data_IF_765405458912
#
_entry.id   IF_765405458912
#
_cell.length_a   1.000
_cell.length_b   1.000
_cell.length_c   1.000
_cell.angle_alpha   90.00
_cell.angle_beta   90.00
_cell.angle_gamma   90.00
#
_symmetry.space_group_name_H-M   'P 1'
#
loop_
_entity.id
_entity.type
_entity.pdbx_description
1 polymer ?
#
# COMPACT_ATOMS: atom_id res chain seq x y z
N UNK A 1 -13.33 -4.32 -1.33
CA UNK A 1 -12.69 -5.63 -1.04
C UNK A 1 -12.96 -6.11 0.59
N UNK A 2 -11.90 -5.51 1.19
CA UNK A 2 -11.85 -5.15 2.55
C UNK A 2 -13.01 -4.98 3.14
N UNK A 3 -13.96 -3.79 3.15
CA UNK A 3 -15.32 -3.80 3.68
C UNK A 3 -16.61 -4.40 3.97
N UNK A 4 -16.08 -5.28 2.43
CA UNK A 4 -17.46 -6.30 1.58
C UNK A 4 -16.86 -7.76 2.38
N UNK A 5 -15.29 -7.74 2.45
CA UNK A 5 -15.41 -9.55 3.29
C UNK A 5 -15.22 -9.55 4.85
N UNK A 6 -15.22 -7.87 5.35
CA UNK A 6 -15.32 -7.70 7.06
C UNK A 6 -16.93 -7.84 7.09
N UNK A 7 -17.84 -7.26 5.79
CA UNK A 7 -19.22 -7.46 6.25
C UNK A 7 -20.04 -8.39 6.91
N UNK A 8 -18.91 -9.40 6.33
CA UNK A 8 -19.78 -11.09 6.10
C UNK A 8 -19.36 -11.78 8.16
N UNK A 9 -18.32 -10.82 8.30
CA UNK A 9 -17.79 -12.01 9.73
C UNK A 9 -18.92 -10.95 10.56
N UNK A 10 -19.16 -11.65 11.40
CA UNK A 10 -20.49 -11.56 12.68
C UNK A 10 -19.48 -11.79 13.59
N UNK A 11 -19.32 -10.14 14.62
CA UNK A 11 -18.41 -10.07 15.83
C UNK A 11 -19.78 -10.34 16.76
N UNK A 12 -19.62 -11.48 17.65
CA UNK A 12 -20.13 -11.64 18.35
C UNK A 12 -19.51 -11.70 19.87
N UNK A 13 -19.78 -10.89 20.86
CA UNK A 13 -19.12 -10.54 22.16
C UNK A 13 -18.74 -11.71 23.03
N UNK A 14 -18.10 -12.71 23.52
CA UNK A 14 -17.76 -13.35 24.44
C UNK A 14 -17.62 -12.76 25.93
N UNK A 15 -18.06 -13.46 26.36
CA UNK A 15 -18.00 -12.98 28.31
C UNK A 15 -16.96 -12.85 29.02
N UNK A 16 -15.76 -13.66 27.95
CA UNK A 16 -14.40 -13.88 28.38
C UNK A 16 -13.47 -12.36 27.40
N UNK A 17 -13.16 -11.29 28.13
CA UNK A 17 -11.96 -11.08 27.26
C UNK A 17 -10.75 -10.99 26.63
N UNK A 18 -10.14 -12.19 27.52
CA UNK A 18 -9.45 -12.24 26.72
C UNK A 18 -10.03 -14.06 25.61
N UNK A 19 -10.77 -14.14 25.76
CA UNK A 19 -11.09 -15.19 24.63
C UNK A 19 -11.58 -13.92 23.04
N UNK A 20 -12.33 -12.70 23.75
CA UNK A 20 -12.45 -12.02 22.69
C UNK A 20 -11.50 -11.54 21.91
N UNK A 21 -10.23 -10.96 22.84
CA UNK A 21 -9.09 -10.80 22.25
C UNK A 21 -8.60 -11.42 21.17
N UNK A 22 -8.78 -13.34 21.70
CA UNK A 22 -7.64 -13.86 20.46
C UNK A 22 -8.93 -13.86 19.25
N UNK A 23 -10.26 -14.07 19.48
CA UNK A 23 -11.14 -13.90 18.56
C UNK A 23 -11.01 -13.04 17.33
N UNK A 24 -11.17 -11.61 17.99
CA UNK A 24 -10.91 -10.52 17.27
C UNK A 24 -9.52 -10.63 16.64
N UNK A 25 -8.00 -11.04 16.87
CA UNK A 25 -6.95 -11.87 16.43
C UNK A 25 -7.03 -12.25 15.13
N UNK A 26 -7.75 -13.68 15.16
CA UNK A 26 -8.02 -14.65 14.48
C UNK A 26 -8.73 -14.02 13.16
N UNK A 27 -10.01 -13.23 14.01
CA UNK A 27 -10.88 -13.07 12.56
C UNK A 27 -9.73 -11.66 11.90
N UNK A 28 -9.16 -10.88 12.20
CA UNK A 28 -8.42 -9.72 11.52
C UNK A 28 -7.54 -10.49 10.76
N UNK A 29 -6.70 -11.81 10.99
CA UNK A 29 -6.11 -12.55 10.25
C UNK A 29 -6.70 -13.22 9.36
N UNK A 30 -8.16 -13.63 9.21
CA UNK A 30 -8.66 -14.47 8.13
C UNK A 30 -9.60 -13.08 7.20
N UNK A 31 -9.84 -12.16 7.93
CA UNK A 31 -9.92 -10.91 6.64
C UNK A 31 -9.49 -10.76 5.92
N UNK A 32 -7.89 -10.53 6.64
CA UNK A 32 -6.69 -10.27 6.24
C UNK A 32 -6.28 -11.40 4.74
N UNK A 33 -6.12 -12.41 5.12
CA UNK A 33 -5.48 -13.25 4.18
C UNK A 33 -6.67 -13.16 3.00
N UNK A 34 -8.24 -13.82 3.29
CA UNK A 34 -9.04 -13.40 2.22
C UNK A 34 -8.73 -11.80 1.13
N UNK A 35 -8.71 -10.81 2.08
CA UNK A 35 -8.29 -9.71 0.99
C UNK A 35 -7.05 -10.21 0.36
N UNK A 36 -6.56 -10.73 0.84
CA UNK A 36 -4.92 -10.87 -0.09
C UNK A 36 -4.93 -11.98 -0.92
N UNK A 37 -5.78 -13.03 -0.84
CA UNK A 37 -6.04 -13.82 -2.04
C UNK A 37 -7.74 -13.23 -2.66
N UNK A 38 -8.32 -12.90 -2.47
CA UNK A 38 -9.32 -12.13 -3.65
C UNK A 38 -8.47 -10.30 -4.29
N UNK A 39 -7.60 -10.07 -3.86
CA UNK A 39 -6.74 -8.32 -4.31
C UNK A 39 -6.07 -9.36 -5.62
N UNK A 40 -6.95 -8.57 -6.36
CA UNK A 40 -6.37 -9.25 -7.77
C UNK A 40 -4.43 -8.89 -7.66
N UNK A 41 -3.88 -10.14 -7.72
CA UNK A 41 -2.43 -10.17 -7.56
C UNK A 41 -1.71 -9.58 -9.26
N UNK A 42 -1.51 -7.90 -8.65
CA UNK A 42 -1.61 -7.02 -9.67
C UNK A 42 0.37 -7.58 -10.48
N UNK A 43 0.77 -9.00 -9.87
CA UNK A 43 1.79 -9.22 -10.43
C UNK A 43 1.33 -10.52 -11.31
N UNK A 44 0.61 -11.07 -11.23
CA UNK A 44 0.11 -12.41 -11.82
C UNK A 44 0.13 -12.15 -13.26
N UNK A 45 0.26 -12.12 -14.23
CA UNK A 45 0.03 -12.18 -15.59
C UNK A 45 0.56 -10.79 -16.31
N UNK A 46 1.12 -10.21 -15.80
CA UNK A 46 2.20 -8.87 -16.24
C UNK A 46 3.38 -9.61 -17.11
N UNK A 47 4.15 -10.88 -16.66
CA UNK A 47 5.56 -11.47 -17.63
C UNK A 47 5.04 -13.33 -17.38
N UNK A 48 5.00 -13.34 -18.90
CA UNK A 48 4.26 -14.62 -19.16
C UNK A 48 5.05 -15.78 -18.24
N UNK A 49 5.11 -16.91 -18.15
CA UNK A 49 5.39 -18.31 -17.66
C UNK A 49 7.34 -18.38 -18.57
N UNK A 50 7.04 -18.79 -19.78
CA UNK A 50 8.19 -18.16 -20.66
C UNK A 50 9.32 -17.26 -20.40
N UNK A 51 8.92 -16.23 -19.75
CA UNK A 51 9.85 -14.61 -19.93
C UNK A 51 10.50 -14.81 -18.37
N UNK A 52 9.37 -15.81 -17.20
CA UNK A 52 10.05 -16.00 -15.78
C UNK A 52 11.16 -17.08 -16.04
N UNK A 53 10.80 -18.40 -16.84
CA UNK A 53 12.10 -18.97 -17.11
C UNK A 53 13.06 -18.46 -17.77
N UNK A 54 13.26 -18.02 -18.89
CA UNK A 54 14.34 -17.38 -19.05
C UNK A 54 15.05 -16.29 -17.72
N UNK A 55 14.39 -15.21 -17.70
CA UNK A 55 14.82 -14.93 -16.40
C UNK A 55 15.70 -15.62 -15.11
N UNK A 56 15.31 -16.79 -14.91
CA UNK A 56 15.57 -17.72 -13.71
C UNK A 56 16.81 -18.38 -14.66
N UNK A 57 16.87 -18.87 -15.91
CA UNK A 57 18.38 -19.71 -16.41
C UNK A 57 19.21 -18.10 -16.63
N UNK A 58 18.73 -17.37 -16.43
CA UNK A 58 19.86 -15.94 -16.71
C UNK A 58 20.49 -15.76 -15.21
N UNK A 59 19.74 -16.21 -14.24
CA UNK A 59 20.08 -16.12 -12.55
C UNK A 59 20.77 -16.86 -12.22
N UNK A 60 20.86 -18.02 -13.26
CA UNK A 60 21.79 -19.46 -12.20
C UNK A 60 22.94 -19.30 -13.52
N UNK A 61 22.84 -18.80 -14.69
CA UNK A 61 24.23 -18.70 -15.92
C UNK A 61 25.33 -17.71 -14.92
N UNK A 62 26.37 -18.22 -14.74
CA UNK A 62 27.50 -17.64 -15.27
C UNK A 62 28.18 -16.50 -15.94
N UNK A 63 28.41 -15.03 -15.65
CA UNK A 63 28.21 -14.42 -16.28
C UNK A 63 29.81 -14.78 -17.05
N UNK A 64 30.53 -14.64 -16.33
CA UNK A 64 32.14 -14.69 -17.07
C UNK A 64 32.41 -15.88 -17.80
N UNK A 65 32.04 -17.10 -16.80
CA UNK A 65 32.19 -18.73 -17.92
C UNK A 65 31.53 -18.67 -19.13
N UNK A 66 30.05 -17.93 -19.35
CA UNK A 66 29.47 -17.75 -20.74
C UNK A 66 29.18 -16.48 -21.13
N UNK A 67 30.13 -15.87 -21.25
CA UNK A 67 29.86 -14.08 -22.12
C UNK A 67 28.59 -14.28 -23.01
N UNK A 68 29.11 -14.75 -24.38
CA UNK A 68 28.06 -15.13 -25.44
C UNK A 68 27.10 -15.38 -25.16
N UNK A 69 26.56 -16.34 -24.85
CA UNK A 69 25.71 -16.98 -24.20
C UNK A 69 24.64 -16.11 -23.38
N UNK A 70 25.28 -15.78 -22.06
CA UNK A 70 25.00 -14.61 -21.08
C UNK A 70 24.26 -13.51 -22.11
N UNK A 71 25.22 -12.89 -22.95
CA UNK A 71 24.47 -11.77 -23.86
C UNK A 71 23.70 -11.79 -25.14
N UNK A 72 23.12 -13.41 -24.94
CA UNK A 72 22.15 -13.46 -26.03
C UNK A 72 21.35 -13.45 -24.96
N UNK A 73 21.31 -14.13 -24.00
CA UNK A 73 20.09 -14.52 -22.91
C UNK A 73 20.05 -13.13 -22.67
N UNK A 74 20.52 -12.12 -22.01
CA UNK A 74 20.19 -11.05 -21.52
C UNK A 74 19.72 -9.87 -22.41
N UNK A 75 19.77 -9.95 -24.10
CA UNK A 75 18.78 -9.32 -24.99
C UNK A 75 17.99 -10.19 -24.78
N UNK A 76 17.26 -11.56 -25.26
CA UNK A 76 16.37 -12.41 -25.35
C UNK A 76 15.43 -11.62 -24.04
N UNK A 77 15.83 -11.70 -22.83
CA UNK A 77 14.93 -11.53 -21.85
C UNK A 77 14.71 -10.23 -21.86
N UNK A 78 15.45 -8.98 -22.02
CA UNK A 78 14.72 -7.68 -22.47
C UNK A 78 13.86 -7.53 -23.17
N UNK A 79 13.96 -8.54 -24.77
CA UNK A 79 13.00 -8.13 -25.66
C UNK A 79 11.48 -9.28 -24.71
N UNK A 80 11.49 -10.09 -24.43
CA UNK A 80 10.63 -11.00 -23.82
C UNK A 80 9.80 -10.15 -22.66
N UNK A 81 10.40 -9.58 -21.99
CA UNK A 81 9.95 -8.63 -20.99
C UNK A 81 9.06 -7.24 -21.41
N UNK A 82 9.72 -6.50 -22.70
CA UNK A 82 9.29 -5.50 -23.22
C UNK A 82 7.93 -5.96 -23.61
N UNK A 83 7.72 -7.03 -25.07
CA UNK A 83 6.61 -7.33 -25.09
C UNK A 83 5.52 -7.77 -24.35
N UNK A 84 5.89 -8.60 -23.33
CA UNK A 84 5.05 -8.88 -21.81
C UNK A 84 4.76 -7.78 -21.66
N UNK A 85 4.96 -6.73 -21.05
CA UNK A 85 4.74 -5.29 -21.16
C UNK A 85 3.79 -5.08 -21.69
N UNK A 86 3.85 -4.81 -23.13
CA UNK A 86 3.04 -4.36 -24.22
C UNK A 86 2.05 -5.41 -24.14
N UNK A 87 2.05 -6.03 -24.23
CA UNK A 87 0.35 -7.26 -24.08
C UNK A 87 -0.16 -6.84 -22.72
N UNK A 88 0.69 -6.63 -22.04
CA UNK A 88 0.13 -6.36 -20.58
C UNK A 88 -0.92 -5.04 -20.64
N UNK A 89 -0.06 -4.03 -21.07
CA UNK A 89 -0.89 -2.89 -21.08
C UNK A 89 -2.12 -3.00 -22.06
N UNK A 90 -1.97 -3.08 -23.44
CA UNK A 90 -2.89 -3.78 -24.43
C UNK A 90 -3.92 -4.35 -23.60
N UNK A 91 -4.00 -5.51 -23.23
CA UNK A 91 -5.20 -5.94 -22.71
C UNK A 91 -5.50 -6.09 -21.63
N UNK A 92 -5.09 -5.24 -21.08
CA UNK A 92 -5.47 -4.21 -19.56
C UNK A 92 -6.76 -3.47 -20.48
N UNK A 93 -5.83 -2.61 -21.62
CA UNK A 93 -7.07 -1.45 -21.94
C UNK A 93 -8.25 -2.08 -22.67
N UNK A 94 -7.95 -3.33 -23.69
CA UNK A 94 -8.83 -3.68 -24.26
C UNK A 94 -10.16 -4.13 -22.75
N UNK A 95 -9.54 -5.07 -22.28
CA UNK A 95 -10.88 -5.68 -21.26
C UNK A 95 -11.72 -4.37 -20.41
N UNK A 96 -10.87 -3.39 -20.55
CA UNK A 96 -11.27 -2.16 -19.91
C UNK A 96 -12.15 -1.60 -20.59
N UNK A 97 -12.36 -1.38 -22.01
CA UNK A 97 -12.70 -0.89 -23.13
C UNK A 97 -14.20 -2.07 -23.22
N UNK A 98 -14.13 -3.20 -23.19
CA UNK A 98 -15.03 -4.43 -23.10
C UNK A 98 -16.00 -4.27 -22.23
N UNK A 99 -15.14 -4.00 -20.88
CA UNK A 99 -16.23 -3.64 -19.90
C UNK A 99 -17.13 -2.40 -19.15
N UNK A 100 -16.73 -1.20 -20.51
CA UNK A 100 -16.92 -0.07 -20.50
C UNK A 100 -16.51 0.83 -19.26
N UNK A 101 -15.66 0.47 -18.57
CA UNK A 101 -14.83 1.01 -17.75
C UNK A 101 -14.00 2.26 -18.05
N UNK A 102 -13.27 3.38 -17.38
CA UNK A 102 -12.77 4.13 -17.79
C UNK A 102 -11.17 4.17 -18.18
N UNK A 103 -10.81 4.47 -19.65
CA UNK A 103 -9.56 4.10 -20.04
C UNK A 103 -8.94 5.39 -19.53
N UNK A 104 -9.38 6.38 -19.14
CA UNK A 104 -8.33 7.29 -18.30
C UNK A 104 -7.79 6.95 -17.36
N UNK A 105 -8.44 6.02 -16.31
CA UNK A 105 -8.29 5.69 -14.82
C UNK A 105 -7.58 4.41 -15.16
N UNK A 106 -7.87 3.77 -16.18
CA UNK A 106 -7.28 2.50 -16.50
C UNK A 106 -5.41 2.74 -16.91
N UNK A 107 -5.20 3.94 -17.65
CA UNK A 107 -4.02 4.55 -17.97
C UNK A 107 -3.50 5.09 -16.89
N UNK A 108 -3.67 5.93 -15.81
CA UNK A 108 -3.52 6.32 -14.79
C UNK A 108 -2.64 5.32 -14.07
N UNK A 109 -3.75 4.39 -13.80
CA UNK A 109 -3.59 3.40 -12.83
C UNK A 109 -1.88 2.52 -13.34
N UNK A 110 -2.04 2.41 -14.83
CA UNK A 110 -1.09 2.01 -15.17
C UNK A 110 0.22 2.44 -15.07
N UNK A 111 0.37 3.75 -14.94
CA UNK A 111 1.26 4.99 -14.94
C UNK A 111 1.49 4.88 -13.66
N UNK A 112 0.98 5.04 -12.56
CA UNK A 112 1.40 5.33 -11.59
C UNK A 112 2.13 3.87 -10.76
N UNK A 113 1.38 2.46 -11.44
CA UNK A 113 2.32 1.56 -11.15
C UNK A 113 3.72 1.91 -11.46
N UNK A 114 4.44 2.61 -12.37
CA UNK A 114 5.65 2.89 -12.84
C UNK A 114 6.68 3.45 -11.82
N UNK A 115 5.96 4.21 -10.47
CA UNK A 115 6.27 5.35 -9.68
C UNK A 115 6.97 4.28 -8.62
N UNK A 116 8.15 3.45 -8.77
CA UNK A 116 8.81 2.70 -7.94
C UNK A 116 9.98 3.74 -7.13
N UNK A 117 9.61 4.18 -6.07
CA UNK A 117 11.27 4.64 -5.27
C UNK A 117 12.45 4.21 -5.54
N UNK A 118 12.90 4.70 -6.70
CA UNK A 118 14.59 4.24 -7.42
C UNK A 118 15.69 4.29 -6.00
N UNK A 119 15.66 4.71 -5.03
CA UNK A 119 16.28 5.24 -4.81
C UNK A 119 15.85 5.86 -3.42
N UNK A 120 16.60 5.92 -2.19
CA UNK A 120 16.56 6.68 -0.99
C UNK A 120 17.76 7.65 -0.80
N UNK A 121 17.81 9.00 0.33
CA UNK A 121 18.95 9.46 0.71
C UNK A 121 18.99 8.42 2.11
N UNK A 122 20.40 8.14 2.11
CA UNK A 122 20.64 7.91 3.67
C UNK A 122 21.47 9.12 4.16
N UNK A 123 21.70 8.89 5.43
CA UNK A 123 21.33 10.06 6.42
C UNK A 123 22.50 10.51 6.39
N UNK A 124 23.99 10.38 5.48
CA UNK A 124 25.19 10.77 5.33
C UNK A 124 25.24 11.45 3.86
N UNK A 125 23.99 11.35 3.49
CA UNK A 125 23.35 12.20 2.21
C UNK A 125 23.66 11.48 0.71
N UNK A 126 24.59 10.10 1.18
CA UNK A 126 24.49 9.47 0.24
C UNK A 126 23.21 9.11 -0.53
N UNK A 127 23.45 8.30 -1.57
CA UNK A 127 22.28 7.99 -2.42
C UNK A 127 22.25 6.25 -2.38
N UNK A 128 21.32 5.42 -1.76
CA UNK A 128 20.93 4.33 -1.17
C UNK A 128 19.95 3.62 -2.30
N UNK A 129 20.27 2.66 -3.66
CA UNK A 129 19.60 2.00 -4.53
C UNK A 129 19.40 0.36 -4.41
N UNK A 130 20.17 0.27 -3.13
CA UNK A 130 19.78 -1.51 -2.58
C UNK A 130 18.46 -1.61 -1.82
N UNK A 131 17.70 -2.30 -2.00
CA UNK A 131 16.44 -2.67 -1.45
C UNK A 131 16.77 -2.94 0.42
N UNK A 132 17.42 -3.51 0.85
CA UNK A 132 17.43 -4.01 1.82
C UNK A 132 18.13 -2.87 3.12
N UNK A 133 19.56 -2.22 1.97
CA UNK A 133 19.90 -0.22 2.39
C UNK A 133 18.00 0.61 2.57
N UNK A 134 17.15 0.93 1.40
CA UNK A 134 16.51 1.34 1.61
C UNK A 134 15.02 0.77 2.68
N UNK A 135 15.28 -0.28 2.93
CA UNK A 135 14.49 -0.91 4.22
C UNK A 135 15.03 -0.36 5.55
N UNK A 136 16.23 -0.23 5.59
CA UNK A 136 16.86 -0.10 6.88
C UNK A 136 16.77 1.44 7.25
N UNK A 137 16.91 2.64 6.03
CA UNK A 137 17.07 3.72 6.35
C UNK A 137 15.54 3.83 6.40
N UNK A 138 14.44 3.44 5.85
CA UNK A 138 12.67 3.86 6.02
C UNK A 138 12.74 3.38 7.60
N UNK A 139 13.04 2.21 8.65
CA UNK A 139 13.02 1.53 9.48
C UNK A 139 13.83 2.39 10.49
N UNK A 140 14.74 3.00 10.02
CA UNK A 140 15.42 4.21 11.01
C UNK A 140 14.81 5.20 11.39
N UNK A 141 14.41 5.85 9.94
CA UNK A 141 13.55 7.06 9.82
C UNK A 141 12.52 7.24 10.75
N UNK A 142 11.59 5.59 10.78
CA UNK A 142 10.32 5.87 11.56
C UNK A 142 10.26 5.29 12.53
N UNK A 143 11.62 4.41 13.02
CA UNK A 143 11.86 4.26 14.42
C UNK A 143 12.57 5.69 15.41
N UNK A 144 13.16 6.21 14.48
CA UNK A 144 13.42 7.85 15.06
C UNK A 144 12.19 8.73 15.56
N UNK A 145 11.11 8.76 14.18
CA UNK A 145 10.64 9.57 14.48
C UNK A 145 9.15 9.45 15.68
N UNK A 146 9.15 8.21 15.77
CA UNK A 146 8.48 7.66 16.94
C UNK A 146 8.72 7.37 18.39
N UNK A 147 9.84 6.74 18.65
CA UNK A 147 10.69 7.21 19.50
C UNK A 147 10.29 8.79 19.73
N UNK A 148 10.82 9.65 19.37
CA UNK A 148 10.87 11.18 20.00
C UNK A 148 8.95 11.59 19.94
N UNK A 149 8.17 11.12 19.37
CA UNK A 149 6.92 11.55 19.26
C UNK A 149 6.63 10.99 21.10
N UNK A 150 7.18 10.31 21.66
CA UNK A 150 6.72 9.71 22.82
C UNK A 150 7.17 10.93 24.14
N UNK A 151 7.27 11.72 23.80
CA UNK A 151 7.62 12.68 25.01
C UNK A 151 6.93 14.27 24.48
N UNK A 152 6.00 14.41 23.59
CA UNK A 152 5.32 15.76 23.31
C UNK A 152 4.20 16.03 22.60
N UNK A 153 3.12 14.77 22.78
CA UNK A 153 1.69 15.10 22.08
C UNK A 153 1.12 14.55 23.12
N UNK A 154 1.01 15.05 24.55
CA UNK A 154 -0.10 15.79 25.17
C UNK A 154 0.15 16.76 26.01
N UNK A 155 -0.91 17.59 25.70
CA UNK A 155 -1.08 19.01 26.60
C UNK A 155 -2.28 17.66 26.81
N UNK A 156 -2.21 17.31 27.94
CA UNK A 156 -2.81 16.88 29.13
C UNK A 156 -2.91 17.98 29.93
N UNK A 157 -4.22 18.90 30.19
CA UNK A 157 -4.88 19.78 30.65
C UNK A 157 -3.86 19.51 32.29
N UNK A 158 -3.89 20.64 32.50
CA UNK A 158 -3.32 19.93 34.26
C UNK A 158 -4.94 19.65 35.27
N UNK A 159 -4.77 18.63 36.15
CA UNK A 159 -5.49 18.59 36.33
C UNK A 159 -6.03 19.73 37.27
N UNK A 160 -7.67 20.10 36.97
CA UNK A 160 -7.82 21.28 37.31
C UNK A 160 -8.31 22.46 36.39
N UNK A 161 -7.80 22.61 35.21
CA UNK A 161 -8.31 23.53 34.55
C UNK A 161 -9.79 23.50 33.33
N UNK A 162 -10.62 23.85 34.75
CA UNK A 162 -12.24 23.84 34.33
C UNK A 162 -12.09 24.25 32.99
N UNK A 163 -12.59 23.60 31.68
CA UNK A 163 -12.81 23.97 30.82
C UNK A 163 -14.16 24.82 30.86
N UNK A 164 -14.30 25.83 29.71
CA UNK A 164 -15.24 27.03 30.27
C UNK A 164 -16.63 26.06 29.41
N UNK A 165 -17.71 26.67 29.80
CA UNK A 165 -19.23 26.18 29.09
C UNK A 165 -19.31 26.89 27.80
N UNK A 166 -18.93 26.29 26.92
CA UNK A 166 -18.74 26.77 25.29
C UNK A 166 -20.47 27.61 25.13
N UNK A 167 -20.55 28.72 24.68
CA UNK A 167 -21.40 29.01 24.77
C UNK A 167 -22.79 29.49 23.27
N UNK A 168 -24.16 29.03 23.17
CA UNK A 168 -24.40 28.56 22.23
C UNK A 168 -24.18 29.68 21.11
N UNK A 169 -23.76 30.83 21.26
CA UNK A 169 -23.45 31.86 19.89
C UNK A 169 -22.67 31.44 19.13
N UNK A 170 -21.09 31.04 19.90
CA UNK A 170 -19.71 30.51 19.73
C UNK A 170 -20.08 29.09 18.44
N UNK A 171 -21.23 28.26 19.12
CA UNK A 171 -21.94 27.24 18.41
C UNK A 171 -22.10 27.19 16.88
N UNK A 172 -23.05 28.55 16.73
CA UNK A 172 -23.91 29.13 15.78
C UNK A 172 -22.31 29.69 14.76
N UNK A 173 -21.54 30.77 15.51
CA UNK A 173 -20.90 31.25 14.58
C UNK A 173 -19.93 30.25 13.64
N UNK A 174 -20.28 29.19 14.79
CA UNK A 174 -18.71 28.34 13.85
C UNK A 174 -19.32 27.49 12.81
N UNK A 175 -20.78 27.00 13.03
CA UNK A 175 -21.54 26.62 11.91
C UNK A 175 -21.32 27.28 10.99
N UNK A 176 -21.88 28.17 11.01
CA UNK A 176 -22.14 29.16 9.82
C UNK A 176 -20.73 29.47 9.02
N UNK A 177 -19.59 29.60 9.52
CA UNK A 177 -18.35 29.86 9.19
C UNK A 177 -17.99 28.79 8.64
N UNK A 178 -18.40 27.10 8.29
CA UNK A 178 -18.39 26.47 7.74
C UNK A 178 -18.20 25.99 6.47
N UNK A 179 -17.88 25.79 5.58
CA UNK A 179 -17.97 25.15 4.52
C UNK A 179 -18.80 24.41 4.02
N UNK A 180 -19.73 24.35 3.64
CA UNK A 180 -21.04 23.31 3.25
C UNK A 180 -20.41 22.32 2.64
N UNK A 181 -20.07 21.23 3.46
CA UNK A 181 -20.01 19.51 3.15
C UNK A 181 -19.32 19.21 3.95
N UNK A 182 -19.00 19.83 5.23
CA UNK A 182 -18.33 18.67 6.15
C UNK A 182 -19.32 18.46 7.75
N UNK A 183 -20.56 18.35 7.51
CA UNK A 183 -21.74 17.97 8.42
C UNK A 183 -21.72 16.62 9.14
N UNK A 184 -21.42 15.80 8.38
CA UNK A 184 -21.50 14.59 8.42
C UNK A 184 -20.46 13.96 9.09
N UNK A 185 -19.40 13.98 10.04
CA UNK A 185 -18.75 13.99 10.62
C UNK A 185 -18.50 13.74 12.41
N UNK A 186 -19.33 14.44 12.92
CA UNK A 186 -19.68 14.49 14.34
C UNK A 186 -21.38 14.44 15.14
N UNK A 187 -21.96 13.51 14.01
CA UNK A 187 -23.26 13.24 14.74
C UNK A 187 -23.49 11.98 14.89
N UNK A 188 -22.41 11.33 15.79
CA UNK A 188 -22.28 10.13 16.40
C UNK A 188 -21.71 9.84 17.30
N UNK A 189 -21.70 10.54 18.27
CA UNK A 189 -21.30 10.30 19.47
C UNK A 189 -22.53 10.82 20.49
#
# INVERSE_FOLDING_TARGET
>A
MARVIAAKEAFEMVDDLNEDCTHLVETIVKIRNECRAAAPNHATGRISSGTRALLEKRRHMDRQANHLEYAVLNRLCRRRLAEDHANFVRNRLLDAAHSKRSLKVEKRALAEHRLSIKCLKAPDGSRCTSRPGMESIITNFYSTLFRSASGQTTNVLSPGEEIPPSLPSEVRHAIEMMPRGKLLVLMEL
#
